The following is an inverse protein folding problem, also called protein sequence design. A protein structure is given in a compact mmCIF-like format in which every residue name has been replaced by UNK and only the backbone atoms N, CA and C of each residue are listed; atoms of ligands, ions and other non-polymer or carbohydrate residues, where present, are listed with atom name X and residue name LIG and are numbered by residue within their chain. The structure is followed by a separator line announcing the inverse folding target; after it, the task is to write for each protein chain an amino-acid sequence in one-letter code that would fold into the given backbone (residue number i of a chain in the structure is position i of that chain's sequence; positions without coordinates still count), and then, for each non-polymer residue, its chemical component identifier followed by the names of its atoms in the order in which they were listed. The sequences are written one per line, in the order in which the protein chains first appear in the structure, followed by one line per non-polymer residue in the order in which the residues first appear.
data_IF_088270211446
#
_entry.id   IF_088270211446
#
_cell.length_a   1.000
_cell.length_b   1.000
_cell.length_c   1.000
_cell.angle_alpha   90.00
_cell.angle_beta   90.00
_cell.angle_gamma   90.00
#
_symmetry.space_group_name_H-M   'P 1'
#
loop_
_entity.id
_entity.type
_entity.pdbx_description
1 polymer ?
#
# COMPACT_ATOMS: atom_id res chain seq x y z
N UNK A 1 12.83 24.29 36.19
CA UNK A 1 12.00 23.10 36.45
C UNK A 1 11.15 23.87 37.76
N UNK A 2 10.10 23.47 37.57
CA UNK A 2 8.89 24.02 38.62
C UNK A 2 8.63 22.44 39.49
N UNK A 3 8.20 23.01 40.90
CA UNK A 3 8.00 22.28 42.04
C UNK A 3 6.42 22.42 42.17
N UNK A 4 5.80 21.37 42.61
CA UNK A 4 4.44 21.86 43.08
C UNK A 4 3.81 22.19 44.00
N UNK A 5 3.72 23.13 44.56
CA UNK A 5 3.18 23.16 46.12
C UNK A 5 2.46 22.91 46.79
N UNK A 6 1.67 21.64 46.10
CA UNK A 6 0.58 20.94 47.00
C UNK A 6 1.19 19.69 47.07
N UNK A 7 2.14 18.99 46.18
CA UNK A 7 2.92 17.54 46.61
C UNK A 7 4.21 17.64 46.50
N UNK A 8 4.52 18.82 46.00
CA UNK A 8 6.41 18.41 46.20
C UNK A 8 7.08 17.97 44.64
N UNK A 9 6.31 17.75 44.08
CA UNK A 9 6.84 16.82 42.62
C UNK A 9 7.36 17.70 41.99
N UNK A 10 8.59 17.39 41.09
CA UNK A 10 9.09 18.34 40.28
C UNK A 10 8.65 18.33 39.24
N UNK A 11 8.39 19.42 38.18
CA UNK A 11 8.00 18.81 36.58
C UNK A 11 8.85 20.15 36.05
N UNK A 12 8.82 20.10 34.44
CA UNK A 12 9.66 21.27 33.59
C UNK A 12 8.42 21.53 32.88
N UNK A 13 8.07 22.89 32.95
CA UNK A 13 6.86 23.85 32.51
C UNK A 13 7.76 23.06 31.04
N UNK A 14 6.44 23.41 29.99
CA UNK A 14 6.27 23.53 28.83
C UNK A 14 5.19 23.07 28.09
N UNK A 15 4.82 23.69 26.41
CA UNK A 15 3.63 23.05 25.82
C UNK A 15 3.99 21.38 25.92
N UNK A 16 2.46 20.45 26.31
CA UNK A 16 3.11 19.19 26.12
C UNK A 16 2.74 19.24 24.53
N UNK A 17 3.91 18.44 23.38
CA UNK A 17 3.75 18.19 22.15
C UNK A 17 2.04 16.62 21.96
N UNK A 18 1.19 17.25 21.47
CA UNK A 18 0.35 16.43 20.48
C UNK A 18 1.27 15.35 19.77
N UNK A 19 1.54 14.00 20.70
CA UNK A 19 2.35 12.93 19.78
C UNK A 19 1.55 12.39 18.73
N UNK A 20 0.05 12.57 18.36
CA UNK A 20 -0.54 11.65 17.66
C UNK A 20 -0.77 12.78 16.52
N UNK A 21 -0.57 13.88 16.29
CA UNK A 21 -0.76 15.04 15.71
C UNK A 21 0.80 14.83 14.98
N UNK A 22 1.99 14.60 15.59
CA UNK A 22 3.51 14.62 15.35
C UNK A 22 3.47 13.62 14.18
N UNK A 23 2.52 12.43 14.55
CA UNK A 23 2.65 11.24 13.79
C UNK A 23 1.86 11.54 12.37
N UNK A 24 0.35 11.42 12.72
CA UNK A 24 -0.18 12.35 11.12
C UNK A 24 0.65 13.34 10.67
N UNK A 25 1.18 14.36 11.12
CA UNK A 25 1.83 15.61 10.25
C UNK A 25 3.63 14.34 9.06
N UNK A 26 3.82 13.35 10.40
CA UNK A 26 5.01 12.48 9.70
C UNK A 26 3.86 12.01 8.37
N UNK A 27 3.32 10.89 8.77
CA UNK A 27 2.63 9.75 8.06
C UNK A 27 1.92 10.46 6.41
N UNK A 28 1.13 11.24 7.08
CA UNK A 28 -0.18 11.86 6.37
C UNK A 28 0.35 13.16 5.73
N UNK A 29 1.04 13.86 6.16
CA UNK A 29 1.67 15.26 5.59
C UNK A 29 3.07 14.93 5.06
N UNK A 30 3.33 13.36 5.01
CA UNK A 30 4.92 13.48 4.66
C UNK A 30 5.97 14.22 5.09
N UNK A 31 5.61 14.86 6.40
CA UNK A 31 7.18 15.77 6.76
C UNK A 31 7.88 14.95 7.26
N UNK A 32 9.39 15.57 6.73
CA UNK A 32 10.48 15.35 7.12
C UNK A 32 10.63 14.93 8.39
N UNK A 33 11.87 14.35 9.53
CA UNK A 33 12.07 14.59 10.50
C UNK A 33 12.88 16.18 10.81
N UNK A 34 13.09 16.50 10.11
CA UNK A 34 13.71 17.86 9.98
C UNK A 34 12.94 19.20 9.81
N UNK A 35 11.88 18.91 9.12
CA UNK A 35 10.75 20.11 9.41
C UNK A 35 9.73 19.76 10.36
N UNK A 36 9.17 18.34 10.79
CA UNK A 36 8.88 18.32 12.04
C UNK A 36 9.60 18.72 13.56
N UNK A 37 10.95 18.61 13.42
CA UNK A 37 11.79 19.01 14.35
C UNK A 37 11.96 21.07 14.54
N UNK A 38 11.62 21.38 13.17
CA UNK A 38 11.66 22.61 13.29
C UNK A 38 10.17 23.50 13.47
N UNK A 39 8.85 22.61 13.06
CA UNK A 39 7.69 22.96 13.15
C UNK A 39 7.36 22.94 14.86
N UNK A 40 7.86 21.86 15.43
CA UNK A 40 7.66 21.29 16.82
C UNK A 40 8.56 22.33 17.83
N UNK A 41 9.58 22.85 17.26
CA UNK A 41 10.82 23.61 18.24
C UNK A 41 11.39 22.65 19.03
N UNK A 42 11.85 21.40 18.28
CA UNK A 42 12.99 20.73 18.82
C UNK A 42 13.78 19.60 18.28
N UNK A 43 14.29 19.16 18.50
CA UNK A 43 15.25 18.29 18.00
C UNK A 43 14.89 17.10 17.23
N UNK A 44 15.43 16.81 16.11
CA UNK A 44 14.95 15.59 15.44
C UNK A 44 15.09 14.57 16.27
N UNK A 45 16.40 14.43 17.20
CA UNK A 45 16.10 13.02 17.95
C UNK A 45 15.07 12.77 18.68
N UNK A 46 14.59 13.81 19.09
CA UNK A 46 13.36 14.13 20.20
C UNK A 46 11.95 13.40 19.39
N UNK A 47 11.59 13.98 17.45
CA UNK A 47 10.89 13.69 16.81
C UNK A 47 11.07 11.87 16.59
N UNK A 48 11.76 11.89 16.68
CA UNK A 48 12.45 10.50 16.42
C UNK A 48 11.97 9.42 17.86
N UNK A 49 12.28 10.25 18.51
CA UNK A 49 11.93 9.38 20.52
C UNK A 49 10.50 9.01 19.63
N UNK A 50 9.85 10.45 20.15
CA UNK A 50 8.29 10.48 19.42
C UNK A 50 7.78 9.41 18.57
N UNK A 51 8.34 9.16 17.95
CA UNK A 51 7.69 8.71 16.42
C UNK A 51 7.82 6.64 17.04
N UNK A 52 9.33 6.33 17.33
CA UNK A 52 9.40 5.38 17.86
C UNK A 52 8.45 4.95 19.26
N UNK A 53 8.86 5.55 19.94
CA UNK A 53 7.67 5.55 21.42
C UNK A 53 6.25 4.79 21.14
N UNK A 54 5.76 5.27 19.91
CA UNK A 54 4.40 5.19 19.73
C UNK A 54 4.24 3.84 19.23
N UNK A 55 3.07 2.56 20.19
CA UNK A 55 2.38 1.29 19.42
C UNK A 55 1.52 1.77 18.81
N UNK A 56 1.53 1.23 17.34
CA UNK A 56 0.22 1.18 17.00
C UNK A 56 -0.89 -0.12 17.25
N UNK A 57 -2.09 0.06 17.76
CA UNK A 57 -2.67 -1.36 18.35
C UNK A 57 -3.54 -1.73 16.61
N UNK A 58 -2.68 -2.21 15.92
CA UNK A 58 -3.61 -2.78 14.92
C UNK A 58 -5.24 -3.31 15.73
N UNK A 59 -6.40 -2.74 14.93
CA UNK A 59 -7.58 -3.09 15.63
C UNK A 59 -7.67 -3.92 14.69
N UNK A 60 -8.24 -5.34 14.52
CA UNK A 60 -8.56 -6.37 13.89
C UNK A 60 -10.37 -5.68 13.32
N UNK A 61 -10.44 -5.56 11.44
CA UNK A 61 -11.50 -4.84 10.99
C UNK A 61 -13.00 -5.91 11.75
N UNK A 62 -13.90 -5.32 11.98
CA UNK A 62 -15.00 -5.67 12.19
C UNK A 62 -15.86 -6.12 11.18
N UNK A 63 -15.49 -5.88 9.79
CA UNK A 63 -15.99 -6.60 8.48
C UNK A 63 -15.01 -7.42 7.83
N UNK A 64 -16.05 -8.73 8.28
CA UNK A 64 -15.12 -9.78 7.77
C UNK A 64 -15.24 -10.72 6.24
N UNK A 65 -16.51 -9.97 5.62
CA UNK A 65 -16.41 -9.98 4.56
C UNK A 65 -15.61 -9.32 3.24
N UNK A 66 -14.36 -9.65 2.90
CA UNK A 66 -13.52 -8.94 1.90
C UNK A 66 -12.75 -9.17 0.68
N UNK A 67 -12.86 -8.12 0.12
CA UNK A 67 -11.53 -8.99 -1.26
C UNK A 67 -10.44 -8.16 -0.94
N UNK A 68 -9.37 -8.94 -0.54
CA UNK A 68 -8.28 -8.61 -0.39
C UNK A 68 -7.11 -8.22 -1.69
N UNK A 69 -6.60 -7.06 -1.62
CA UNK A 69 -4.93 -6.68 -2.20
C UNK A 69 -4.25 -7.19 -1.24
N UNK A 70 -3.05 -7.98 -2.17
CA UNK A 70 -2.08 -8.51 -1.79
C UNK A 70 -0.38 -7.60 -2.81
N UNK A 71 0.34 -7.56 -1.73
CA UNK A 71 1.23 -6.33 -2.20
C UNK A 71 2.36 -5.91 -1.34
N UNK A 72 3.87 -6.29 -1.83
CA UNK A 72 5.03 -6.17 -1.10
C UNK A 72 5.92 -4.78 -1.35
N UNK A 73 6.10 -4.21 -0.72
CA UNK A 73 6.66 -2.90 -1.28
C UNK A 73 8.24 -2.91 -0.45
N UNK A 74 9.20 -2.49 -0.79
CA UNK A 74 10.80 -2.59 -0.60
C UNK A 74 11.55 -1.46 -0.29
N UNK A 75 11.98 -1.97 0.66
CA UNK A 75 12.78 -0.26 1.19
C UNK A 75 14.89 -0.76 0.80
N UNK A 76 14.94 -0.37 -0.55
CA UNK A 76 16.37 -1.27 -0.70
C UNK A 76 16.73 -2.56 -0.93
N UNK A 77 17.76 -3.20 -0.97
CA UNK A 77 17.15 -4.45 -1.67
C UNK A 77 17.54 -5.76 -0.62
N UNK A 78 17.30 -5.15 1.00
CA UNK A 78 17.25 -6.25 2.46
C UNK A 78 16.14 -6.13 3.02
N UNK A 79 14.89 -5.51 2.78
CA UNK A 79 13.60 -5.47 3.90
C UNK A 79 12.58 -5.03 2.61
N UNK A 80 11.38 -5.48 2.91
CA UNK A 80 10.12 -5.43 2.60
C UNK A 80 9.09 -5.83 3.71
N UNK A 81 7.93 -4.94 3.60
CA UNK A 81 7.00 -5.24 3.86
C UNK A 81 6.01 -5.36 2.64
N UNK A 82 5.48 -6.82 3.15
CA UNK A 82 4.50 -7.44 2.71
C UNK A 82 3.08 -7.39 3.74
N UNK A 83 1.64 -6.51 2.50
CA UNK A 83 0.69 -6.83 3.20
C UNK A 83 -0.30 -7.31 2.67
N UNK A 84 -1.47 -7.54 3.72
CA UNK A 84 -2.72 -7.55 2.52
C UNK A 84 -3.97 -6.60 3.21
N UNK A 85 -4.73 -6.01 2.36
CA UNK A 85 -5.47 -5.20 2.79
C UNK A 85 -7.03 -5.42 2.15
N UNK A 86 -7.63 -4.83 3.03
CA UNK A 86 -8.87 -4.81 2.34
C UNK A 86 -9.16 -3.88 0.86
N UNK A 87 -9.13 -4.41 -0.28
CA UNK A 87 -8.91 -3.51 -1.31
C UNK A 87 -10.26 -2.33 -1.59
N UNK A 88 -11.71 -2.56 -0.88
CA UNK A 88 -12.60 -1.98 -0.92
C UNK A 88 -12.62 -1.05 0.01
N UNK A 89 -11.99 -0.52 1.82
CA UNK A 89 -11.85 0.04 2.55
C UNK A 89 -10.38 0.90 2.57
N UNK A 90 -9.24 0.20 2.00
CA UNK A 90 -8.09 0.60 1.59
C UNK A 90 -7.55 0.32 3.39
N UNK A 91 -7.75 -0.80 4.45
CA UNK A 91 -7.50 -1.03 5.65
C UNK A 91 -6.70 -1.98 5.34
N UNK A 92 -5.24 -2.12 6.01
CA UNK A 92 -4.42 -3.17 6.29
C UNK A 92 -5.07 -4.49 6.88
N UNK A 93 -5.01 -5.24 6.98
CA UNK A 93 -5.68 -6.50 7.69
C UNK A 93 -4.53 -7.23 7.81
N UNK A 94 -3.44 -7.56 7.47
CA UNK A 94 -2.33 -8.18 7.87
C UNK A 94 -0.98 -7.95 7.23
N UNK A 95 0.19 -7.77 7.60
CA UNK A 95 1.56 -7.21 7.29
C UNK A 95 2.20 -8.11 7.69
N UNK A 96 3.82 -8.41 7.00
CA UNK A 96 4.55 -9.11 7.38
C UNK A 96 6.12 -8.33 7.07
N UNK A 97 7.46 -8.21 7.86
CA UNK A 97 8.55 -8.20 7.21
C UNK A 97 9.55 -8.89 6.47
N UNK A 98 9.85 -8.84 5.44
CA UNK A 98 10.23 -9.99 4.57
C UNK A 98 11.12 -9.05 4.60
N UNK A 99 12.39 -10.24 3.55
CA UNK A 99 13.29 -10.56 2.90
C UNK A 99 13.46 -10.17 1.52
N UNK A 100 12.93 -11.74 1.06
CA UNK A 100 12.12 -11.87 0.08
C UNK A 100 11.03 -12.27 -0.01
N UNK A 101 9.98 -11.81 -1.02
CA UNK A 101 8.76 -12.30 -1.60
C UNK A 101 8.40 -13.54 -1.99
N UNK A 102 7.51 -14.04 -1.26
CA UNK A 102 7.38 -15.70 -1.83
C UNK A 102 5.67 -16.40 -1.56
N UNK A 103 5.38 -17.11 -2.62
CA UNK A 103 4.37 -17.85 -2.27
C UNK A 103 3.39 -18.14 -1.14
N UNK A 104 4.48 -18.67 -0.37
CA UNK A 104 4.14 -19.28 0.92
C UNK A 104 3.65 -18.22 1.87
N UNK A 105 4.75 -16.81 2.19
CA UNK A 105 4.19 -16.03 2.78
C UNK A 105 2.84 -15.31 2.30
N UNK A 106 2.21 -15.25 0.80
CA UNK A 106 1.46 -14.71 1.25
C UNK A 106 -0.29 -15.65 1.61
N UNK A 107 -0.14 -16.88 1.50
CA UNK A 107 -0.77 -18.13 1.86
C UNK A 107 -0.91 -18.40 3.24
N UNK A 108 0.20 -18.44 4.03
CA UNK A 108 0.12 -17.64 5.26
C UNK A 108 -0.76 -16.54 6.08
N UNK A 109 -0.60 -15.64 5.03
CA UNK A 109 -1.39 -14.49 5.64
C UNK A 109 -2.47 -14.53 5.31
N UNK A 110 -3.19 -15.43 4.15
CA UNK A 110 -4.22 -15.40 3.77
C UNK A 110 -5.03 -16.55 4.76
N UNK A 111 -4.49 -17.55 5.37
CA UNK A 111 -4.40 -18.95 6.10
C UNK A 111 -4.91 -18.06 7.52
N UNK A 112 -4.16 -16.98 8.01
CA UNK A 112 -3.95 -16.28 9.51
C UNK A 112 -5.83 -15.68 9.49
N UNK A 113 -5.66 -14.55 8.18
CA UNK A 113 -7.18 -14.20 8.14
C UNK A 113 -8.33 -14.78 8.42
N UNK A 114 -8.53 -16.02 7.05
CA UNK A 114 -9.60 -17.11 7.88
C UNK A 114 -9.10 -17.89 8.90
N UNK A 115 -8.35 -17.95 9.58
CA UNK A 115 -8.33 -18.05 11.28
C UNK A 115 -9.14 -17.28 11.98
N UNK A 116 -8.72 -15.90 11.78
CA UNK A 116 -9.56 -14.64 12.18
C UNK A 116 -11.43 -14.69 11.80
N UNK A 117 -11.76 -15.23 11.15
CA UNK A 117 -12.91 -15.61 10.76
C UNK A 117 -13.63 -14.74 9.36
N UNK A 118 -12.08 -14.42 8.37
CA UNK A 118 -12.47 -13.54 7.10
C UNK A 118 -13.14 -14.27 6.28
N UNK A 119 -13.85 -13.86 5.67
CA UNK A 119 -14.61 -14.62 4.14
C UNK A 119 -13.48 -13.62 3.20
N UNK A 120 -13.02 -14.35 2.22
CA UNK A 120 -12.22 -13.67 1.57
C UNK A 120 -13.19 -14.43 0.29
N UNK A 121 -13.83 -12.98 -0.82
CA UNK A 121 -14.31 -13.19 -2.03
C UNK A 121 -13.35 -13.07 -3.11
N UNK A 122 -12.40 -12.16 -3.11
CA UNK A 122 -11.52 -12.29 -4.69
C UNK A 122 -10.11 -11.99 -3.75
N UNK A 123 -9.62 -11.87 -4.80
CA UNK A 123 -7.84 -11.17 -4.72
C UNK A 123 -7.36 -10.54 -5.72
N UNK A 124 -6.69 -9.45 -5.03
CA UNK A 124 -6.32 -8.39 -6.29
C UNK A 124 -4.67 -8.53 -5.74
N UNK A 125 -4.02 -9.07 -6.85
CA UNK A 125 -2.29 -9.48 -7.24
C UNK A 125 -1.41 -8.13 -8.46
N UNK A 126 -0.32 -8.53 -8.27
CA UNK A 126 0.47 -7.76 -8.91
C UNK A 126 0.96 -8.45 -10.51
N UNK A 127 0.34 -9.61 -10.27
CA UNK A 127 0.85 -10.70 -11.36
C UNK A 127 1.86 -11.62 -11.09
N UNK A 128 2.73 -11.63 -9.95
CA UNK A 128 3.09 -12.89 -9.02
C UNK A 128 3.04 -14.38 -9.72
N UNK A 129 3.73 -14.66 -10.50
CA UNK A 129 3.71 -16.16 -11.38
C UNK A 129 3.47 -17.14 -10.38
N UNK A 130 2.00 -18.23 -10.60
CA UNK A 130 2.19 -18.82 -9.73
C UNK A 130 1.14 -18.75 -8.49
N UNK A 131 0.77 -17.27 -7.94
CA UNK A 131 0.08 -17.08 -6.79
C UNK A 131 -0.92 -16.66 -7.21
N UNK A 132 -1.64 -16.72 -8.28
CA UNK A 132 -3.45 -17.33 -8.74
C UNK A 132 -3.78 -18.43 -8.39
N UNK A 133 -2.79 -19.39 -8.65
CA UNK A 133 -2.53 -20.87 -8.55
C UNK A 133 -2.86 -21.00 -7.03
N UNK A 134 -1.99 -20.40 -6.16
CA UNK A 134 -1.77 -21.05 -5.15
C UNK A 134 -3.29 -20.68 -4.60
N UNK A 135 -4.08 -19.43 -4.63
CA UNK A 135 -4.79 -18.69 -4.22
C UNK A 135 -6.50 -19.89 -4.41
N UNK A 136 -6.38 -20.17 -5.20
CA UNK A 136 -7.60 -20.92 -5.76
C UNK A 136 -8.01 -22.05 -4.30
N UNK A 137 -9.48 -21.68 -4.19
CA UNK A 137 -10.61 -21.16 -5.47
C UNK A 137 -10.62 -19.57 -5.17
N UNK A 138 -9.72 -18.82 -4.13
CA UNK A 138 -10.27 -17.77 -4.36
C UNK A 138 -10.28 -16.65 -5.97
N UNK A 139 -11.40 -16.59 -6.06
CA UNK A 139 -10.91 -15.20 -7.72
C UNK A 139 -10.25 -14.10 -7.35
N UNK A 140 -9.44 -14.48 -8.71
CA UNK A 140 -8.15 -13.25 -8.54
C UNK A 140 -8.20 -12.71 -9.73
N UNK A 141 -7.71 -11.11 -9.35
CA UNK A 141 -7.80 -10.05 -10.39
C UNK A 141 -6.21 -9.78 -10.52
N UNK A 142 -5.80 -9.30 -11.79
CA UNK A 142 -4.35 -8.80 -11.82
C UNK A 142 -5.02 -7.50 -11.00
N UNK A 143 -3.77 -6.51 -10.13
CA UNK A 143 -4.10 -5.23 -9.61
C UNK A 143 -3.70 -4.53 -11.86
N UNK A 144 -4.90 -3.68 -11.61
CA UNK A 144 -4.64 -2.33 -12.89
C UNK A 144 -3.88 -1.53 -12.80
N UNK A 145 -2.86 -1.24 -11.58
CA UNK A 145 -1.94 0.04 -11.65
C UNK A 145 -0.38 -0.95 -11.97
N UNK A 146 -0.72 -2.45 -11.46
CA UNK A 146 0.71 -3.36 -11.71
C UNK A 146 0.68 -3.74 -13.22
N UNK A 147 -0.58 -4.00 -14.14
CA UNK A 147 -0.64 -3.83 -15.30
C UNK A 147 0.12 -2.99 -16.22
N UNK A 148 -0.46 -1.36 -16.02
CA UNK A 148 -0.33 -0.13 -16.30
C UNK A 148 1.05 0.00 -16.31
N UNK A 149 1.80 -0.17 -15.28
CA UNK A 149 3.06 -0.43 -15.12
C UNK A 149 4.18 -1.33 -15.89
N UNK A 150 3.51 -2.28 -16.06
CA UNK A 150 4.19 -3.57 -16.88
C UNK A 150 4.41 -2.78 -18.41
N UNK A 151 2.74 -2.87 -19.12
CA UNK A 151 2.93 -2.15 -20.38
C UNK A 151 3.60 -1.01 -20.61
N UNK A 152 3.75 0.09 -19.71
CA UNK A 152 4.58 1.16 -20.00
C UNK A 152 5.98 0.56 -19.66
N UNK A 153 6.66 -0.39 -18.93
CA UNK A 153 7.68 -0.86 -19.01
C UNK A 153 8.29 -1.07 -20.80
N UNK A 154 7.39 -1.69 -21.18
CA UNK A 154 7.67 -2.40 -22.53
C UNK A 154 7.18 -1.18 -23.78
N UNK A 155 6.93 -0.07 -23.61
CA UNK A 155 6.38 0.80 -24.37
C UNK A 155 6.76 2.01 -24.31
N UNK A 156 7.73 2.40 -22.75
CA UNK A 156 8.37 3.10 -22.48
C UNK A 156 7.37 4.18 -22.24
N UNK A 157 7.48 5.62 -21.26
CA UNK A 157 6.80 6.97 -21.25
C UNK A 157 6.12 7.63 -22.00
N UNK A 158 6.91 7.79 -23.24
CA UNK A 158 6.30 8.65 -24.41
C UNK A 158 6.95 7.85 -25.56
N UNK A 159 6.14 7.10 -26.26
CA UNK A 159 6.71 6.13 -27.00
C UNK A 159 6.26 6.74 -28.25
N UNK A 160 6.78 6.63 -29.39
CA UNK A 160 6.94 7.26 -30.49
C UNK A 160 6.11 6.81 -31.75
N UNK A 161 5.94 5.74 -31.66
CA UNK A 161 5.13 4.45 -32.51
C UNK A 161 3.62 4.83 -32.16
N UNK A 162 2.47 5.62 -33.02
CA UNK A 162 0.95 5.60 -33.13
C UNK A 162 0.41 4.81 -32.36
N UNK A 163 0.91 3.30 -32.92
CA UNK A 163 0.99 1.93 -32.40
C UNK A 163 0.61 2.11 -30.75
N UNK A 164 2.03 2.56 -30.18
CA UNK A 164 2.30 2.33 -28.36
C UNK A 164 1.66 3.25 -28.24
N UNK A 165 1.53 4.83 -28.82
CA UNK A 165 1.13 5.49 -28.04
C UNK A 165 -0.88 5.64 -27.81
N UNK A 166 -1.40 4.95 -29.26
CA UNK A 166 -2.62 4.54 -29.16
C UNK A 166 -2.83 3.24 -27.57
N UNK A 167 -2.13 1.91 -27.83
CA UNK A 167 -2.04 1.07 -26.85
C UNK A 167 -1.46 1.70 -25.51
N UNK A 168 -0.80 2.66 -25.50
CA UNK A 168 -1.13 3.41 -23.87
C UNK A 168 -2.52 3.96 -23.54
N UNK A 169 -3.08 4.35 -24.57
CA UNK A 169 -3.79 5.23 -24.13
C UNK A 169 -4.94 4.50 -23.15
N UNK A 170 -5.38 3.21 -24.14
CA UNK A 170 -6.23 2.20 -24.21
C UNK A 170 -6.20 1.66 -22.78
N UNK A 171 -4.56 1.35 -22.31
CA UNK A 171 -3.87 0.95 -20.91
C UNK A 171 -4.28 1.67 -19.65
N UNK A 172 -3.79 3.01 -20.22
CA UNK A 172 -4.46 4.28 -18.94
C UNK A 172 -5.79 4.39 -18.55
N UNK A 173 -6.80 3.99 -19.43
CA UNK A 173 -8.39 3.96 -19.26
C UNK A 173 -8.81 2.82 -18.34
N UNK A 174 -8.29 1.48 -18.40
CA UNK A 174 -7.95 0.62 -17.62
C UNK A 174 -9.27 0.80 -16.05
N UNK A 175 -9.18 1.75 -15.63
CA UNK A 175 -9.64 2.04 -14.53
C UNK A 175 -10.94 2.90 -14.65
N UNK A 176 -11.50 3.34 -16.28
CA UNK A 176 -11.95 4.29 -16.36
C UNK A 176 -13.22 3.00 -16.70
N UNK A 177 -12.92 2.75 -17.56
CA UNK A 177 -13.66 2.00 -18.51
C UNK A 177 -14.09 -0.19 -18.25
N UNK A 178 -15.91 -0.14 -18.21
CA UNK A 178 -16.05 -1.62 -18.15
C UNK A 178 -15.17 -2.34 -18.96
N UNK A 179 -15.69 -3.53 -18.94
CA UNK A 179 -14.54 -5.02 -19.33
C UNK A 179 -15.08 -4.75 -21.06
N UNK A 180 -16.16 -4.92 -21.59
CA UNK A 180 -16.65 -4.93 -22.94
C UNK A 180 -15.99 -3.85 -23.58
N UNK A 181 -16.67 -2.83 -22.91
CA UNK A 181 -15.59 -1.27 -23.50
C UNK A 181 -13.93 -1.75 -23.95
N UNK A 182 -13.56 -2.23 -22.60
CA UNK A 182 -12.15 -2.31 -22.92
C UNK A 182 -11.71 -3.32 -23.64
N UNK A 183 -11.99 -4.35 -23.58
CA UNK A 183 -12.07 -5.52 -24.44
C UNK A 183 -12.12 -4.58 -26.11
N UNK A 184 -13.31 -4.23 -26.55
CA UNK A 184 -13.41 -3.32 -27.95
C UNK A 184 -12.13 -2.69 -28.22
N UNK A 185 -11.99 -1.54 -27.66
CA UNK A 185 -11.01 -0.75 -27.34
C UNK A 185 -9.65 -1.55 -27.93
N UNK A 186 -9.15 -2.79 -27.25
CA UNK A 186 -8.49 -3.46 -27.32
C UNK A 186 -8.29 -4.07 -28.69
N UNK A 187 -9.43 -4.30 -29.07
CA UNK A 187 -9.50 -5.28 -30.21
C UNK A 187 -9.40 -4.61 -31.73
N UNK A 188 -10.27 -3.31 -31.69
CA UNK A 188 -9.90 -2.45 -32.53
C UNK A 188 -8.52 -2.18 -32.59
N UNK A 189 -7.95 -1.54 -31.93
CA UNK A 189 -6.18 -1.73 -31.88
C UNK A 189 -5.17 -2.56 -32.01
N UNK A 190 -5.79 -3.44 -31.80
CA UNK A 190 -5.34 -5.00 -32.46
C UNK A 190 -5.40 -5.28 -34.00
N UNK A 191 -6.39 -4.95 -34.38
CA UNK A 191 -7.13 -5.19 -36.69
C UNK A 191 -5.96 -4.29 -36.86
N UNK A 192 -5.73 -2.65 -36.01
CA UNK A 192 -5.85 -1.85 -36.75
C UNK A 192 -3.87 -1.79 -37.01
N UNK A 193 -3.28 -2.24 -35.74
CA UNK A 193 -1.82 -2.40 -35.90
C UNK A 193 -1.01 -3.45 -35.79
N UNK A 194 -1.70 -5.00 -36.05
CA UNK A 194 -1.29 -6.55 -36.07
C UNK A 194 -0.31 -6.45 -37.13
N UNK A 195 -0.14 -5.88 -38.06
CA UNK A 195 1.03 -5.47 -39.13
C UNK A 195 1.79 -5.47 -38.89
N UNK A 196 2.53 -4.51 -38.12
CA UNK A 196 3.32 -3.24 -38.05
C UNK A 196 4.60 -3.36 -37.52
#
# INVERSE_FOLDING_TARGET
MYKCKDCGKQFIGGKRRNKSQVITDYIEGKQTLRQLALRYDVSERTIRRDLTGMRFVHSISKYKDVTVQLDTTYWGRHFGLMVIKDALRNKILWHKYVRNETIAQYIEGISWLKSQGFKIYGAVIDGMRGLAQALYPIPVQMCQFHQILIIRRYLTQEPDLEASVKHLDIVKSITRMDKESFIGAFNEWYEKYKDV
#
